data_IF_381765630670
#
_entry.id   IF_381765630670
#
_cell.length_a   1.000
_cell.length_b   1.000
_cell.length_c   1.000
_cell.angle_alpha   90.00
_cell.angle_beta   90.00
_cell.angle_gamma   90.00
#
_symmetry.space_group_name_H-M   'P 1'
#
loop_
_entity.id
_entity.type
_entity.pdbx_description
1 polymer ?
#
# COMPACT_ATOMS: atom_id res chain seq x y z
N UNK A 1 2.11 -9.90 -20.08
CA UNK A 1 1.37 -8.50 -21.33
C UNK A 1 -0.26 -8.79 -21.49
N UNK A 2 -0.46 -9.93 -20.80
CA UNK A 2 -1.85 -9.88 -21.60
C UNK A 2 -2.66 -9.71 -20.68
N UNK A 3 -2.50 -8.98 -19.29
CA UNK A 3 -3.54 -7.74 -18.34
C UNK A 3 -4.29 -7.09 -19.11
N UNK A 4 -3.49 -5.81 -19.69
CA UNK A 4 -3.71 -4.75 -20.57
C UNK A 4 -4.56 -5.04 -21.25
N UNK A 5 -5.34 -6.74 -22.03
CA UNK A 5 -6.38 -6.78 -23.16
C UNK A 5 -7.58 -6.69 -22.28
N UNK A 6 -7.53 -7.13 -21.12
CA UNK A 6 -8.78 -7.15 -19.98
C UNK A 6 -9.23 -5.63 -19.58
N UNK A 7 -11.10 -5.33 -19.86
CA UNK A 7 -10.85 -4.14 -19.61
C UNK A 7 -10.67 -4.16 -17.81
N UNK A 8 -10.06 -3.19 -17.43
CA UNK A 8 -9.72 -2.72 -16.27
C UNK A 8 -10.44 -2.70 -14.77
N UNK A 9 -11.94 -2.86 -14.89
CA UNK A 9 -12.76 -3.39 -14.17
C UNK A 9 -12.79 -4.91 -13.80
N UNK A 10 -12.54 -5.78 -14.87
CA UNK A 10 -12.59 -7.36 -15.28
C UNK A 10 -11.67 -7.65 -14.44
N UNK A 11 -10.52 -6.87 -14.77
CA UNK A 11 -8.77 -7.22 -13.95
C UNK A 11 -9.19 -6.80 -12.58
N UNK A 12 -9.71 -5.42 -12.18
CA UNK A 12 -9.37 -5.81 -10.54
C UNK A 12 -10.45 -7.44 -9.78
N UNK A 13 -11.46 -7.41 -10.84
CA UNK A 13 -12.37 -8.14 -9.58
C UNK A 13 -11.67 -9.48 -9.53
N UNK A 14 -10.47 -10.00 -10.88
CA UNK A 14 -10.27 -10.83 -10.53
C UNK A 14 -8.80 -10.99 -9.62
N UNK A 15 -8.78 -10.08 -9.43
CA UNK A 15 -7.24 -9.37 -8.42
C UNK A 15 -8.25 -9.51 -7.38
N UNK A 16 -9.35 -8.85 -6.84
CA UNK A 16 -9.67 -9.12 -5.35
C UNK A 16 -10.20 -10.29 -5.27
N UNK A 17 -10.38 -11.15 -5.81
CA UNK A 17 -10.44 -12.75 -5.67
C UNK A 17 -9.57 -13.39 -5.12
N UNK A 18 -7.73 -12.90 -5.50
CA UNK A 18 -6.68 -13.40 -5.55
C UNK A 18 -6.02 -12.81 -4.00
N UNK A 19 -6.53 -11.01 -3.59
CA UNK A 19 -6.07 -10.87 -2.70
C UNK A 19 -6.93 -10.82 -1.42
N UNK A 20 -7.53 -12.49 -0.99
CA UNK A 20 -8.14 -12.84 0.24
C UNK A 20 -6.95 -13.14 1.30
N UNK A 21 -7.45 -13.06 2.06
CA UNK A 21 -6.39 -13.60 2.94
C UNK A 21 -5.66 -15.08 3.23
N UNK A 22 -5.21 -15.97 3.40
CA UNK A 22 -4.36 -16.78 2.93
C UNK A 22 -4.52 -17.45 1.52
N UNK A 23 -4.74 -16.29 0.53
CA UNK A 23 -4.50 -16.97 -0.75
C UNK A 23 -2.74 -16.69 -0.81
N UNK A 24 -2.11 -17.93 -1.53
CA UNK A 24 -0.84 -17.80 -1.87
C UNK A 24 -0.20 -16.70 -2.56
N UNK A 25 -1.19 -16.05 -3.63
CA UNK A 25 -1.02 -15.12 -4.31
C UNK A 25 -1.59 -13.42 -3.49
N UNK A 26 -2.15 -13.44 -2.42
CA UNK A 26 -2.70 -12.52 -1.93
C UNK A 26 -1.57 -11.03 -2.20
N UNK A 27 -0.34 -11.19 -1.59
CA UNK A 27 0.32 -9.61 -2.01
C UNK A 27 0.53 -9.22 -3.20
N UNK A 28 1.24 -9.90 -3.88
CA UNK A 28 1.21 -10.01 -5.40
C UNK A 28 0.02 -9.35 -6.25
N UNK A 29 -1.33 -9.97 -5.99
CA UNK A 29 -2.66 -9.21 -6.55
C UNK A 29 -2.85 -8.13 -5.64
N UNK A 30 -2.51 -7.62 -3.97
CA UNK A 30 -2.37 -6.69 -3.69
C UNK A 30 -1.38 -5.48 -4.46
N UNK A 31 -0.55 -5.73 -4.94
CA UNK A 31 0.19 -5.15 -5.85
C UNK A 31 0.01 -4.58 -7.30
N UNK A 32 -0.43 -5.62 -7.56
CA UNK A 32 -1.56 -5.57 -9.38
C UNK A 32 -2.56 -4.52 -8.62
N UNK A 33 -3.42 -4.60 -7.72
CA UNK A 33 -4.66 -3.86 -7.70
C UNK A 33 -4.24 -2.10 -6.75
N UNK A 34 -3.25 -2.16 -6.45
CA UNK A 34 -2.05 -0.85 -6.42
C UNK A 34 -1.77 0.14 -7.77
N UNK A 35 -1.06 -0.98 -8.36
CA UNK A 35 -0.74 -0.18 -9.65
C UNK A 35 -2.29 0.48 -10.64
N UNK A 36 -3.38 -0.76 -10.56
CA UNK A 36 -4.07 -0.48 -11.18
C UNK A 36 -4.88 1.30 -10.86
N UNK A 37 -5.18 1.36 -9.33
CA UNK A 37 -5.36 2.55 -8.53
C UNK A 37 -4.32 4.04 -8.78
N UNK A 38 -2.95 3.34 -9.60
CA UNK A 38 -2.36 4.80 -9.95
C UNK A 38 -2.87 4.66 -11.23
N UNK A 39 -2.87 3.95 -12.17
CA UNK A 39 -3.57 4.02 -13.52
C UNK A 39 -4.65 4.66 -13.66
N UNK A 40 -5.76 4.72 -12.77
CA UNK A 40 -6.58 5.55 -12.49
C UNK A 40 -6.46 6.96 -12.08
N UNK A 41 -5.67 7.21 -11.31
CA UNK A 41 -5.21 8.69 -11.14
C UNK A 41 -5.76 8.62 -9.23
N UNK A 42 -6.09 6.74 -8.95
CA UNK A 42 -6.26 6.99 -7.43
C UNK A 42 -5.17 7.08 -6.60
N UNK A 43 -4.22 7.87 -6.87
CA UNK A 43 -3.01 7.68 -6.09
C UNK A 43 -3.26 7.55 -4.24
N UNK A 44 -4.02 8.08 -3.88
CA UNK A 44 -4.22 7.46 -2.49
C UNK A 44 -4.54 6.42 -1.85
N UNK A 45 -5.56 5.72 -2.79
CA UNK A 45 -5.96 4.14 -2.97
C UNK A 45 -4.39 3.55 -2.51
N UNK A 46 -3.88 3.93 -3.91
CA UNK A 46 -2.29 3.31 -4.17
C UNK A 46 -1.57 3.22 -3.58
N UNK A 47 -1.02 4.10 -2.47
CA UNK A 47 -0.33 4.61 -1.45
C UNK A 47 -1.22 3.76 -0.29
N UNK A 48 -2.33 3.85 0.09
CA UNK A 48 -2.83 2.81 1.34
C UNK A 48 -2.59 1.80 1.03
N UNK A 49 -2.87 1.34 -0.24
CA UNK A 49 -1.94 -0.23 0.04
C UNK A 49 -0.72 -0.87 -0.39
N UNK A 50 -0.08 0.09 -0.59
CA UNK A 50 1.37 -0.62 -0.55
C UNK A 50 1.94 0.12 1.07
N UNK A 51 1.23 1.06 1.81
CA UNK A 51 1.62 0.93 3.41
C UNK A 51 1.19 -0.51 4.04
N UNK A 52 0.13 -1.12 3.69
CA UNK A 52 -0.71 -2.76 3.84
C UNK A 52 0.13 -3.63 3.71
N UNK A 53 0.87 -3.55 2.59
CA UNK A 53 2.07 -4.35 2.30
C UNK A 53 2.99 -4.11 2.59
N UNK A 54 3.48 -2.93 3.48
CA UNK A 54 4.98 -2.69 4.22
C UNK A 54 4.78 -3.09 5.39
N UNK A 55 3.58 -2.80 6.61
CA UNK A 55 3.13 -3.69 7.20
C UNK A 55 2.52 -5.03 7.63
N UNK A 56 2.55 -5.86 6.34
CA UNK A 56 2.32 -6.98 6.45
C UNK A 56 3.65 -7.90 6.78
N UNK A 57 3.21 -8.51 7.69
CA UNK A 57 3.92 -9.98 7.99
C UNK A 57 4.14 -10.82 7.43
N UNK A 58 3.78 -11.28 6.49
CA UNK A 58 3.88 -11.83 5.09
C UNK A 58 4.97 -11.45 3.81
N UNK A 59 5.31 -9.82 4.06
CA UNK A 59 6.07 -9.03 3.32
C UNK A 59 7.36 -9.53 2.87
N UNK A 60 8.10 -10.04 1.99
CA UNK A 60 9.48 -10.56 1.15
C UNK A 60 9.95 -9.34 0.92
N UNK A 61 11.63 -9.29 1.86
CA UNK A 61 12.18 -8.03 1.22
C UNK A 61 12.32 -7.09 -0.12
N UNK A 62 12.16 -8.30 -1.29
CA UNK A 62 11.99 -7.80 -2.60
C UNK A 62 10.88 -7.06 -2.69
N UNK A 63 9.37 -7.48 -2.34
CA UNK A 63 8.48 -6.91 -1.97
C UNK A 63 8.49 -5.41 -1.25
N UNK A 64 8.87 -5.42 -0.58
CA UNK A 64 9.02 -4.17 0.45
C UNK A 64 9.53 -3.04 0.27
N UNK A 65 10.86 -3.41 -0.84
CA UNK A 65 11.74 -2.49 -1.32
C UNK A 65 11.31 -1.69 -2.71
N UNK A 66 10.34 -2.62 -3.43
CA UNK A 66 9.13 -2.37 -4.65
C UNK A 66 8.12 -1.37 -3.65
N UNK A 67 7.35 -1.47 -2.69
CA UNK A 67 6.58 -0.87 -2.32
C UNK A 67 7.10 0.66 -1.53
N UNK A 68 8.20 1.03 -0.89
CA UNK A 68 8.93 1.92 -0.52
C UNK A 68 9.24 2.66 -1.83
N UNK A 69 10.11 2.29 -2.85
CA UNK A 69 10.43 3.06 -4.35
C UNK A 69 8.96 3.92 -4.75
N UNK A 70 7.80 3.18 -4.78
CA UNK A 70 6.68 3.22 -5.69
C UNK A 70 6.18 4.59 -4.80
N UNK A 71 5.90 4.17 -3.24
CA UNK A 71 5.19 5.49 -2.59
C UNK A 71 6.25 6.53 -2.35
N UNK A 72 7.77 6.38 -2.81
CA UNK A 72 8.33 7.70 -3.08
C UNK A 72 7.92 8.03 -4.18
N UNK A 73 8.22 7.43 -5.16
CA UNK A 73 7.92 7.59 -7.19
C UNK A 73 6.41 8.26 -6.82
N UNK A 74 5.56 8.27 -6.39
CA UNK A 74 4.24 8.47 -5.84
C UNK A 74 4.31 10.38 -4.92
N UNK A 75 5.54 10.66 -4.40
CA UNK A 75 5.62 11.81 -4.01
C UNK A 75 4.88 11.50 -2.30
N UNK A 76 5.32 10.57 -1.94
CA UNK A 76 5.05 10.50 -0.57
C UNK A 76 5.90 9.89 0.18
N UNK A 77 5.91 9.36 1.68
CA UNK A 77 6.94 9.38 2.50
C UNK A 77 6.42 8.20 3.00
N UNK A 78 7.47 6.77 2.99
CA UNK A 78 6.79 5.53 3.35
C UNK A 78 6.99 5.45 5.04
N UNK A 79 5.67 5.07 5.28
CA UNK A 79 5.40 4.55 6.91
C UNK A 79 6.00 3.58 7.27
N UNK A 80 7.81 3.26 7.57
CA UNK A 80 8.07 2.14 8.17
C UNK A 80 7.79 1.87 9.46
N UNK A 81 7.74 2.50 10.25
CA UNK A 81 7.41 2.84 11.64
C UNK A 81 5.86 2.82 12.29
N UNK A 82 5.35 1.85 12.30
CA UNK A 82 4.19 1.69 12.98
C UNK A 82 3.49 2.92 13.71
N UNK A 83 4.20 3.97 13.89
CA UNK A 83 4.44 5.15 14.73
C UNK A 83 4.15 6.73 14.68
N UNK A 84 4.09 6.69 13.07
CA UNK A 84 3.18 8.25 12.67
C UNK A 84 2.00 8.48 12.76
N UNK A 85 1.17 7.85 13.71
CA UNK A 85 -0.28 8.06 14.15
C UNK A 85 0.22 8.96 15.62
N UNK A 86 0.73 8.63 16.41
CA UNK A 86 1.11 8.89 17.96
C UNK A 86 1.95 10.17 18.23
N UNK A 87 2.37 10.75 17.10
CA UNK A 87 2.98 12.06 17.48
C UNK A 87 2.13 13.06 17.35
N UNK A 88 0.81 13.58 17.33
CA UNK A 88 -0.13 14.57 17.69
C UNK A 88 -0.59 14.62 19.05
N UNK A 89 -0.12 13.84 19.72
CA UNK A 89 -0.57 13.84 20.99
C UNK A 89 0.65 14.53 21.94
N UNK A 90 -0.82 15.55 22.56
CA UNK A 90 -0.53 16.84 23.66
C UNK A 90 0.78 16.63 24.22
N UNK A 91 1.62 17.44 24.37
CA UNK A 91 2.54 18.07 25.16
C UNK A 91 1.67 19.03 25.99
N UNK A 92 1.07 19.12 27.14
CA UNK A 92 0.64 19.98 27.90
C UNK A 92 2.28 20.77 28.37
N UNK A 93 2.29 22.21 27.83
CA UNK A 93 3.24 23.04 28.47
C UNK A 93 2.99 22.70 29.92
N UNK A 94 3.88 22.50 30.45
CA UNK A 94 4.16 22.34 31.80
C UNK A 94 4.24 24.14 32.69
N UNK A 95 3.30 24.66 32.15
CA UNK A 95 3.28 25.79 33.59
C UNK A 95 3.90 25.74 34.72
N UNK A 96 4.68 26.69 34.99
CA UNK A 96 5.49 26.66 36.22
C UNK A 96 5.26 26.63 37.61
N UNK A 97 5.72 26.33 38.68
CA UNK A 97 6.23 26.62 39.51
C UNK A 97 7.29 26.87 40.10
#
# INVERSE_FOLDING_TARGET
LQGQSVPVGERRQALEALAQPGAALRLLAEEQLALIDIQEGETGKAVARYQSILSDAETTPDLQQRALQVIVALGKEPELDGAAAEAELDIPETTGD
#
